data_IF_439161764563
#
_entry.id   IF_439161764563
#
_cell.length_a   1.000
_cell.length_b   1.000
_cell.length_c   1.000
_cell.angle_alpha   90.00
_cell.angle_beta   90.00
_cell.angle_gamma   90.00
#
_symmetry.space_group_name_H-M   'P 1'
#
loop_
_entity.id
_entity.type
_entity.pdbx_description
1 polymer ?
#
# COMPACT_ATOMS: atom_id res chain seq x y z
N UNK A 1 -26.97 14.46 -17.81
CA UNK A 1 -26.99 13.28 -17.19
C UNK A 1 -24.81 13.41 -17.26
N UNK A 2 -24.45 13.14 -15.61
CA UNK A 2 -23.31 13.49 -15.46
C UNK A 2 -22.42 11.98 -15.80
N UNK A 3 -21.50 11.86 -16.63
CA UNK A 3 -20.96 11.19 -17.14
C UNK A 3 -19.21 11.24 -16.28
N UNK A 4 -19.35 10.76 -15.15
CA UNK A 4 -18.50 10.44 -14.24
C UNK A 4 -18.41 9.06 -14.46
N UNK A 5 -17.35 8.71 -14.72
CA UNK A 5 -17.26 6.69 -14.25
C UNK A 5 -17.60 6.73 -12.86
N UNK A 6 -18.01 5.38 -12.59
CA UNK A 6 -18.08 5.32 -10.85
C UNK A 6 -17.00 5.06 -10.60
N UNK A 7 -16.28 6.15 -9.67
CA UNK A 7 -14.95 6.67 -8.50
C UNK A 7 -15.40 5.55 -7.58
N UNK A 8 -15.55 3.99 -7.57
CA UNK A 8 -15.68 3.06 -6.42
C UNK A 8 -15.62 1.83 -7.63
N UNK A 9 -14.91 1.09 -7.67
CA UNK A 9 -13.79 -0.10 -7.63
C UNK A 9 -12.54 -0.10 -6.95
N UNK A 10 -13.17 -0.49 -5.63
CA UNK A 10 -11.73 -1.09 -4.71
C UNK A 10 -10.95 -2.14 -5.89
N UNK A 11 -9.86 -2.05 -6.26
CA UNK A 11 -9.11 -2.56 -7.28
C UNK A 11 -8.05 -3.52 -6.07
N UNK A 12 -8.45 -3.69 -4.62
CA UNK A 12 -8.11 -4.30 -4.28
C UNK A 12 -8.04 -5.92 -4.30
N UNK A 13 -9.47 -6.37 -4.99
CA UNK A 13 -9.92 -7.72 -5.33
C UNK A 13 -9.20 -7.99 -6.93
N UNK A 14 -8.51 -6.94 -7.39
CA UNK A 14 -8.69 -7.47 -8.81
C UNK A 14 -7.28 -7.55 -9.29
N UNK A 15 -7.18 -8.98 -10.18
CA UNK A 15 -6.23 -9.12 -10.97
C UNK A 15 -5.62 -8.60 -12.16
N UNK A 16 -4.85 -7.92 -12.05
CA UNK A 16 -4.47 -6.88 -13.33
C UNK A 16 -2.88 -6.99 -13.64
N UNK A 17 -3.02 -6.86 -14.87
CA UNK A 17 -1.27 -7.06 -15.81
C UNK A 17 -0.45 -6.43 -15.30
N UNK A 18 0.61 -6.65 -15.42
CA UNK A 18 1.87 -5.82 -15.46
C UNK A 18 1.75 -4.31 -15.91
N UNK A 19 1.31 -4.24 -16.91
CA UNK A 19 0.67 -3.00 -17.50
C UNK A 19 -0.30 -2.18 -16.91
N UNK A 20 -1.23 -3.03 -16.90
CA UNK A 20 -2.61 -1.68 -15.79
C UNK A 20 -2.22 -2.27 -14.35
N UNK A 21 -1.22 -2.88 -13.93
CA UNK A 21 -0.29 -2.31 -12.64
C UNK A 21 0.00 -1.00 -12.39
N UNK A 22 0.94 -1.01 -13.88
CA UNK A 22 1.72 0.37 -13.58
C UNK A 22 0.95 1.39 -14.06
N UNK A 23 -0.26 1.40 -14.59
CA UNK A 23 -1.16 2.72 -14.83
C UNK A 23 -1.74 2.39 -14.00
N UNK A 24 -1.91 1.60 -12.81
CA UNK A 24 -2.78 2.17 -11.17
C UNK A 24 -1.88 2.27 -10.04
N UNK A 25 -0.87 2.13 -10.55
CA UNK A 25 0.21 2.38 -9.47
C UNK A 25 1.39 3.18 -10.15
N UNK A 26 1.18 4.60 -10.09
CA UNK A 26 1.96 5.33 -11.42
C UNK A 26 3.41 5.42 -10.26
N UNK A 27 3.99 4.89 -9.12
CA UNK A 27 4.80 4.89 -8.39
C UNK A 27 6.04 3.95 -8.63
N UNK A 28 5.47 2.93 -9.50
CA UNK A 28 6.20 1.77 -10.22
C UNK A 28 5.93 1.82 -11.55
N UNK A 29 7.37 1.75 -12.58
CA UNK A 29 7.40 1.23 -13.94
C UNK A 29 6.92 0.43 -14.06
N UNK A 30 7.04 0.36 -14.96
CA UNK A 30 6.36 -1.81 -15.66
C UNK A 30 7.90 -2.57 -15.03
N UNK A 31 9.06 -2.19 -15.70
CA UNK A 31 10.22 -2.75 -15.43
C UNK A 31 10.48 -2.86 -14.17
N UNK A 32 10.59 -1.95 -13.00
CA UNK A 32 10.35 -2.21 -11.56
C UNK A 32 9.37 -3.35 -10.83
N UNK A 33 8.22 -3.73 -11.77
CA UNK A 33 6.87 -4.88 -11.31
C UNK A 33 7.61 -6.02 -11.83
N UNK A 34 8.03 -5.98 -13.08
CA UNK A 34 8.42 -7.12 -14.19
C UNK A 34 9.90 -7.48 -12.86
N UNK A 35 10.19 -7.09 -12.67
CA UNK A 35 11.76 -7.03 -11.69
C UNK A 35 11.26 -7.43 -10.45
N UNK A 36 10.14 -7.04 -9.66
CA UNK A 36 9.39 -7.96 -8.41
C UNK A 36 9.14 -9.06 -8.94
N UNK A 37 8.26 -9.20 -10.14
CA UNK A 37 7.77 -10.66 -10.04
C UNK A 37 8.82 -11.53 -10.71
N UNK A 38 9.89 -11.10 -11.23
CA UNK A 38 11.47 -11.87 -11.43
C UNK A 38 11.71 -13.03 -10.02
N UNK A 39 11.84 -11.92 -8.47
CA UNK A 39 12.43 -12.18 -7.69
C UNK A 39 11.55 -12.50 -6.87
N UNK A 40 10.61 -12.86 -7.09
CA UNK A 40 9.42 -13.59 -6.25
C UNK A 40 9.73 -15.07 -6.14
N UNK A 41 10.30 -15.77 -7.00
CA UNK A 41 10.26 -17.07 -6.76
C UNK A 41 12.09 -17.22 -6.04
N UNK A 42 12.09 -18.83 -5.03
CA UNK A 42 13.28 -18.74 -5.04
C UNK A 42 14.35 -19.17 -5.96
N UNK A 43 15.61 -19.25 -5.86
CA UNK A 43 16.35 -19.09 -6.74
C UNK A 43 17.71 -19.82 -6.59
N UNK A 44 18.00 -20.43 -7.15
CA UNK A 44 19.50 -21.47 -6.50
C UNK A 44 20.45 -20.28 -7.32
N UNK A 45 21.72 -19.92 -6.65
CA UNK A 45 22.92 -19.29 -7.18
C UNK A 45 24.14 -20.66 -6.79
N UNK A 46 25.66 -19.78 -7.49
CA UNK A 46 26.58 -20.36 -6.86
C UNK A 46 27.32 -20.14 -5.79
N UNK A 47 26.24 -19.00 -5.27
CA UNK A 47 26.39 -18.62 -3.67
C UNK A 47 25.71 -19.19 -2.87
N UNK A 48 24.85 -20.06 -3.54
CA UNK A 48 23.60 -21.07 -2.50
C UNK A 48 22.06 -20.61 -2.87
N UNK A 49 21.23 -20.84 -2.02
CA UNK A 49 19.51 -20.61 -2.14
C UNK A 49 19.39 -18.62 -1.82
N UNK A 50 19.31 -18.06 -2.50
CA UNK A 50 17.94 -16.49 -3.01
C UNK A 50 17.04 -16.97 -2.27
N UNK A 51 16.20 -16.27 -1.27
CA UNK A 51 15.08 -16.22 -0.86
C UNK A 51 14.11 -15.27 -1.93
N UNK A 52 13.07 -15.75 -2.17
CA UNK A 52 12.45 -14.77 -3.14
C UNK A 52 11.87 -13.58 -1.82
N UNK A 53 11.14 -12.57 -2.74
CA UNK A 53 11.24 -11.48 -1.97
C UNK A 53 9.31 -11.76 -1.20
N UNK A 54 8.82 -12.73 -1.04
CA UNK A 54 7.67 -13.11 -0.63
C UNK A 54 6.59 -12.22 -1.67
N UNK A 55 6.54 -11.87 -2.99
CA UNK A 55 5.40 -11.62 -3.85
C UNK A 55 5.18 -12.65 -4.89
N UNK A 56 5.26 -14.16 -4.42
CA UNK A 56 5.13 -15.37 -5.30
C UNK A 56 3.68 -15.54 -4.84
N UNK A 57 2.31 -15.26 -3.64
CA UNK A 57 1.54 -15.78 -3.22
C UNK A 57 0.80 -14.90 -4.38
N UNK A 58 0.60 -13.76 -4.26
CA UNK A 58 -0.21 -12.38 -4.85
C UNK A 58 0.35 -12.55 -6.40
N UNK A 59 0.79 -13.38 -6.86
CA UNK A 59 1.14 -13.90 -8.27
C UNK A 59 0.50 -14.99 -8.69
N UNK A 60 -0.16 -14.82 -10.34
CA UNK A 60 -0.57 -15.82 -11.15
C UNK A 60 -0.35 -16.14 -12.40
N UNK A 61 0.10 -17.23 -12.56
CA UNK A 61 0.49 -17.01 -14.20
C UNK A 61 -0.23 -18.02 -14.61
N UNK A 62 -0.75 -17.50 -15.86
CA UNK A 62 -1.68 -17.90 -16.95
C UNK A 62 -1.20 -17.71 -18.46
N UNK A 63 -0.59 -18.81 -18.96
CA UNK A 63 -0.16 -19.38 -20.15
C UNK A 63 1.09 -18.03 -19.87
N UNK A 64 1.72 -17.56 -20.86
CA UNK A 64 2.44 -16.37 -21.08
C UNK A 64 2.20 -15.03 -20.14
N UNK A 65 0.37 -14.83 -19.88
CA UNK A 65 0.37 -13.85 -18.90
C UNK A 65 0.45 -14.03 -17.85
N UNK A 66 1.21 -12.78 -17.25
CA UNK A 66 1.58 -12.47 -15.74
C UNK A 66 0.07 -11.59 -14.93
N UNK A 67 -0.25 -12.28 -13.84
CA UNK A 67 -1.66 -11.52 -13.45
C UNK A 67 -1.09 -11.26 -12.01
N UNK A 68 -0.99 -10.14 -10.70
CA UNK A 68 -0.93 -9.34 -9.65
C UNK A 68 -1.90 -8.98 -9.15
N UNK A 69 -2.18 -9.51 -8.03
CA UNK A 69 -3.82 -9.18 -7.22
C UNK A 69 -3.15 -7.49 -6.72
N UNK A 70 -4.01 -6.50 -6.83
CA UNK A 70 -3.52 -5.71 -6.46
C UNK A 70 -3.05 -5.05 -5.25
N UNK A 71 -4.27 -5.52 -4.56
CA UNK A 71 -4.73 -5.27 -2.89
C UNK A 71 -3.36 -6.29 -2.36
N UNK A 72 -3.03 -7.49 -2.63
CA UNK A 72 -1.87 -8.31 -2.45
C UNK A 72 -0.44 -8.24 -2.33
N UNK A 73 -0.47 -6.98 -3.80
CA UNK A 73 0.53 -6.01 -3.50
C UNK A 73 0.72 -4.97 -2.63
N UNK A 74 -0.19 -4.26 -2.59
CA UNK A 74 -0.23 -3.14 -1.65
C UNK A 74 0.51 -3.82 -0.10
N UNK A 75 -0.26 -4.89 0.05
CA UNK A 75 0.00 -5.20 1.13
C UNK A 75 1.70 -5.66 1.46
N UNK A 76 1.79 -6.66 0.61
CA UNK A 76 3.24 -6.85 0.46
C UNK A 76 4.15 -5.53 0.75
N UNK A 77 4.06 -4.55 -0.64
CA UNK A 77 4.44 -3.50 0.07
C UNK A 77 4.55 -2.74 1.45
N UNK A 78 3.31 -2.88 2.18
CA UNK A 78 3.20 -2.15 3.55
C UNK A 78 4.45 -3.08 4.25
N UNK A 79 4.35 -4.51 4.41
CA UNK A 79 4.93 -5.42 4.98
C UNK A 79 6.52 -5.48 4.85
N UNK A 80 6.83 -5.11 3.69
CA UNK A 80 8.69 -4.80 3.37
C UNK A 80 9.01 -3.38 3.94
N UNK A 81 7.82 -3.04 4.05
CA UNK A 81 8.54 -1.56 4.44
C UNK A 81 9.24 -1.37 6.48
N UNK A 82 8.58 -2.72 6.81
CA UNK A 82 8.61 -2.37 8.35
C UNK A 82 10.09 -3.29 8.59
N UNK A 83 10.45 -4.27 7.83
CA UNK A 83 11.62 -4.67 7.84
C UNK A 83 12.59 -4.00 7.60
N UNK A 84 12.65 -2.77 6.99
CA UNK A 84 13.63 -1.52 7.36
C UNK A 84 13.49 -0.67 7.87
N UNK A 85 12.87 -0.73 9.51
CA UNK A 85 13.26 -0.42 10.52
C UNK A 85 12.32 1.79 10.22
N UNK A 86 10.97 1.76 10.27
CA UNK A 86 10.98 3.05 10.91
C UNK A 86 9.29 2.56 11.09
N UNK A 87 8.78 2.29 12.15
CA UNK A 87 7.06 2.26 12.22
C UNK A 87 6.69 4.20 11.80
N UNK A 88 6.36 4.03 10.84
CA UNK A 88 5.26 5.62 10.57
C UNK A 88 3.99 5.06 10.74
N UNK A 89 3.19 5.04 11.36
CA UNK A 89 1.41 5.35 11.44
C UNK A 89 1.15 5.60 10.13
N UNK A 90 -0.08 4.92 10.33
CA UNK A 90 -0.94 5.77 8.56
C UNK A 90 -1.25 7.26 8.64
N UNK A 91 -0.11 7.78 8.03
CA UNK A 91 -0.81 9.20 8.15
C UNK A 91 -1.51 9.69 6.66
N UNK A 92 -2.94 9.30 6.97
CA UNK A 92 -3.39 10.78 6.04
C UNK A 92 -3.44 10.32 4.41
N UNK A 93 -4.47 9.27 3.91
CA UNK A 93 -4.67 9.72 2.42
C UNK A 93 -6.42 10.83 3.26
N UNK A 94 -6.34 11.67 2.69
CA UNK A 94 -7.08 13.23 2.75
C UNK A 94 -8.46 12.57 2.52
N UNK A 95 -9.28 12.83 4.06
CA UNK A 95 -10.51 12.93 3.95
C UNK A 95 -10.86 14.83 3.11
N UNK A 96 -11.81 14.49 2.12
CA UNK A 96 -12.27 15.96 1.64
C UNK A 96 -13.01 16.82 2.52
N UNK A 97 -12.28 17.85 2.36
CA UNK A 97 -12.89 19.46 3.14
C UNK A 97 -14.32 19.58 3.96
N UNK A 98 -14.30 19.75 5.27
CA UNK A 98 -15.36 20.13 6.08
C UNK A 98 -15.22 21.79 6.05
N UNK A 99 -16.38 22.34 5.77
CA UNK A 99 -16.11 23.47 5.27
C UNK A 99 -16.24 24.11 7.33
N UNK A 100 -15.55 26.00 7.14
CA UNK A 100 -15.44 26.03 8.67
C UNK A 100 -16.76 26.51 9.48
N UNK A 101 -17.00 26.32 10.35
CA UNK A 101 -17.50 27.14 11.59
C UNK A 101 -16.61 27.25 12.32
N UNK A 102 -16.66 28.75 12.22
CA UNK A 102 -16.33 30.07 13.50
C UNK A 102 -17.12 30.00 14.52
N UNK A 103 -16.41 29.75 15.61
CA UNK A 103 -17.05 29.97 17.26
C UNK A 103 -16.07 29.88 17.77
N UNK A 104 -15.45 31.36 18.10
CA UNK A 104 -14.47 31.56 19.88
C UNK A 104 -15.17 31.46 20.97
N UNK A 105 -14.36 31.69 22.03
CA UNK A 105 -14.50 31.89 23.24
C UNK A 105 -14.48 30.75 24.13
N UNK A 106 -14.45 30.27 25.57
CA UNK A 106 -13.19 30.71 26.47
C UNK A 106 -13.10 29.85 27.45
N UNK A 107 -11.65 30.46 27.86
CA UNK A 107 -11.24 30.29 29.39
C UNK A 107 -10.76 29.44 30.10
N UNK A 108 -9.41 28.61 30.21
CA UNK A 108 -9.13 28.77 31.63
C UNK A 108 -9.58 27.62 32.81
N UNK A 109 -8.21 27.17 33.10
CA UNK A 109 -8.77 26.52 34.80
C UNK A 109 -7.72 25.82 35.33
N UNK A 110 -6.65 26.31 35.38
CA UNK A 110 -5.24 25.63 36.37
C UNK A 110 -6.24 24.88 37.90
N UNK A 111 -5.27 24.15 38.38
CA UNK A 111 -4.97 23.31 39.87
C UNK A 111 -5.72 21.91 39.76
N UNK A 112 -5.00 20.67 40.22
CA UNK A 112 -3.65 21.00 41.21
C UNK A 112 -3.63 19.59 41.85
N UNK A 113 -2.44 18.89 42.20
CA UNK A 113 -2.16 17.85 43.54
C UNK A 113 -3.00 16.88 43.57
N UNK A 114 -2.70 16.18 44.20
CA UNK A 114 -2.18 15.10 45.73
C UNK A 114 -2.49 13.83 45.27
N UNK A 115 -1.42 13.00 45.94
CA UNK A 115 -0.90 12.32 46.43
C UNK A 115 -1.84 11.01 46.62
N UNK A 116 -1.01 9.56 47.18
CA UNK A 116 -1.20 8.61 47.78
C UNK A 116 -2.04 7.66 46.70
N UNK A 117 -1.69 6.40 46.71
CA UNK A 117 -1.38 5.16 48.14
C UNK A 117 -0.31 4.25 48.10
#
# INVERSE_FOLDING_TARGET
MSNYPPTDKSLFGVWLTVKLLAEAEPSFTESAIRNYVFNAASRHTSKGPIPGNGLAPHISRIGAKVLINHGGFLCWIDGNRDAGGSSTSPTDYTQPIRPAECGKTAFNGKQGNRRQK
#
